data_IF_569725311576
#
_entry.id   IF_569725311576
#
_cell.length_a   1.000
_cell.length_b   1.000
_cell.length_c   1.000
_cell.angle_alpha   90.00
_cell.angle_beta   90.00
_cell.angle_gamma   90.00
#
_symmetry.space_group_name_H-M   'P 1'
#
loop_
_entity.id
_entity.type
_entity.pdbx_description
1 polymer ?
#
# COMPACT_ATOMS: atom_id res chain seq x y z
N UNK A 1 11.98 -31.16 30.49
CA UNK A 1 11.80 -31.09 28.90
C UNK A 1 10.58 -30.35 28.69
N UNK A 2 10.53 -28.94 28.29
CA UNK A 2 8.85 -28.66 27.67
C UNK A 2 9.05 -29.48 26.52
N UNK A 3 7.47 -29.85 26.23
CA UNK A 3 7.14 -30.81 25.04
C UNK A 3 6.85 -29.50 23.79
N UNK A 4 7.21 -29.96 22.56
CA UNK A 4 7.21 -29.14 21.45
C UNK A 4 5.53 -28.85 21.17
N UNK A 5 5.21 -27.49 20.77
CA UNK A 5 4.18 -27.28 20.60
C UNK A 5 3.73 -27.35 19.23
N UNK A 6 2.86 -28.27 18.99
CA UNK A 6 2.15 -28.02 17.54
C UNK A 6 2.00 -27.28 16.99
N UNK A 7 2.35 -26.58 15.95
CA UNK A 7 1.78 -25.20 14.89
C UNK A 7 0.34 -25.49 14.93
N UNK A 8 -0.16 -24.75 15.28
CA UNK A 8 -1.93 -24.46 15.70
C UNK A 8 -2.01 -24.25 13.74
N UNK A 9 -2.97 -25.41 13.16
CA UNK A 9 -3.41 -25.29 12.05
C UNK A 9 -4.38 -23.82 11.87
N UNK A 10 -4.12 -22.86 11.16
CA UNK A 10 -5.64 -21.87 11.47
C UNK A 10 -6.68 -22.79 10.38
N UNK A 11 -7.78 -22.02 10.48
CA UNK A 11 -8.74 -22.97 10.10
C UNK A 11 -8.81 -22.42 8.37
N UNK A 12 -8.61 -22.93 7.49
CA UNK A 12 -8.99 -22.27 6.00
C UNK A 12 -10.24 -22.25 6.29
N UNK A 13 -10.62 -20.90 5.96
CA UNK A 13 -11.80 -20.55 5.53
C UNK A 13 -12.74 -20.90 4.23
N UNK A 14 -13.61 -21.78 4.76
CA UNK A 14 -14.35 -21.77 3.31
C UNK A 14 -14.38 -20.65 2.44
N UNK A 15 -15.08 -20.81 0.92
CA UNK A 15 -15.45 -19.42 0.37
C UNK A 15 -16.28 -18.93 0.73
N UNK A 16 -17.09 -19.50 1.37
CA UNK A 16 -18.38 -19.01 2.43
C UNK A 16 -18.24 -17.88 3.26
N UNK A 17 -16.61 -17.24 3.71
CA UNK A 17 -16.47 -16.72 4.91
C UNK A 17 -16.11 -15.12 4.51
N UNK A 18 -15.86 -14.98 3.26
CA UNK A 18 -15.76 -13.76 2.58
C UNK A 18 -16.87 -12.21 3.34
N UNK A 19 -16.30 -11.43 3.71
CA UNK A 19 -16.61 -10.37 4.39
C UNK A 19 -16.12 -8.99 3.17
N UNK A 20 -17.43 -9.19 2.29
CA UNK A 20 -17.12 -8.05 1.40
C UNK A 20 -17.05 -6.30 2.12
N UNK A 21 -16.17 -5.58 1.93
CA UNK A 21 -15.80 -4.83 2.50
C UNK A 21 -16.97 -3.19 1.99
N UNK A 22 -17.84 -2.87 2.14
CA UNK A 22 -18.78 -1.95 1.41
C UNK A 22 -17.78 -0.08 1.59
N UNK A 23 -17.19 0.25 0.16
CA UNK A 23 -16.59 1.49 0.20
C UNK A 23 -17.86 2.64 0.24
N UNK A 24 -17.07 3.97 1.05
CA UNK A 24 -18.34 4.86 0.69
C UNK A 24 -17.77 6.44 -0.46
N UNK A 25 -16.84 6.11 -1.20
CA UNK A 25 -16.68 6.85 -1.85
C UNK A 25 -17.95 7.54 -3.34
N UNK A 26 -18.28 8.29 -3.89
CA UNK A 26 -18.78 8.33 -4.68
C UNK A 26 -18.09 7.63 -6.24
N UNK A 27 -19.18 7.06 -6.93
CA UNK A 27 -19.08 6.50 -8.22
C UNK A 27 -20.03 6.76 -8.46
N UNK A 28 -20.00 6.08 -10.42
CA UNK A 28 -21.44 5.83 -10.85
C UNK A 28 -22.83 5.28 -10.55
N UNK A 29 -22.13 4.56 -10.11
CA UNK A 29 -23.17 3.67 -8.71
C UNK A 29 -23.62 4.08 -8.06
N UNK A 30 -24.41 3.20 -7.04
CA UNK A 30 -24.60 3.48 -5.57
C UNK A 30 -23.86 1.96 -4.70
N UNK A 31 -24.23 2.42 -3.57
CA UNK A 31 -22.98 1.35 -3.01
C UNK A 31 -24.20 0.36 -2.46
N UNK A 32 -23.75 -0.85 -2.41
CA UNK A 32 -24.26 -2.19 -2.42
C UNK A 32 -24.44 -2.99 -1.36
N UNK A 33 -24.86 -3.70 -0.62
CA UNK A 33 -25.06 -4.43 0.80
C UNK A 33 -24.36 -5.25 0.37
N UNK A 34 -23.55 -5.70 1.70
CA UNK A 34 -22.43 -7.08 1.37
C UNK A 34 -23.12 -7.88 0.44
N UNK A 35 -23.97 -8.79 1.60
CA UNK A 35 -24.51 -9.68 1.25
C UNK A 35 -25.64 -9.85 -0.33
N UNK A 36 -26.27 -8.64 -0.66
CA UNK A 36 -26.73 -8.44 -2.26
C UNK A 36 -25.02 -8.94 -3.01
N UNK A 37 -24.15 -7.87 -3.26
CA UNK A 37 -23.10 -8.00 -3.67
C UNK A 37 -22.41 -9.51 -3.61
N UNK A 38 -22.44 -10.04 -2.74
CA UNK A 38 -21.77 -11.64 -2.49
C UNK A 38 -22.32 -12.47 -3.30
N UNK A 39 -23.98 -12.61 -3.61
CA UNK A 39 -24.94 -13.32 -4.59
C UNK A 39 -24.46 -13.05 -5.78
N UNK A 40 -24.20 -11.58 -6.21
CA UNK A 40 -24.16 -11.23 -7.42
C UNK A 40 -22.73 -11.94 -7.84
N UNK A 41 -21.66 -12.06 -7.29
CA UNK A 41 -20.33 -12.24 -7.85
C UNK A 41 -19.71 -13.42 -7.52
N UNK A 42 -20.56 -14.31 -6.37
CA UNK A 42 -20.36 -15.35 -6.58
C UNK A 42 -20.96 -16.55 -7.97
N UNK A 43 -21.60 -16.15 -8.83
CA UNK A 43 -22.04 -16.81 -9.92
C UNK A 43 -20.99 -16.82 -10.75
N UNK A 44 -20.27 -17.72 -11.22
CA UNK A 44 -19.29 -17.46 -12.56
C UNK A 44 -19.65 -17.23 -14.02
N UNK A 45 -21.57 -17.74 -14.36
CA UNK A 45 -22.26 -17.22 -15.44
C UNK A 45 -22.31 -15.89 -16.02
N UNK A 46 -22.97 -15.36 -14.29
CA UNK A 46 -22.89 -14.03 -14.46
C UNK A 46 -21.45 -12.95 -14.78
N UNK A 47 -20.50 -13.12 -14.35
CA UNK A 47 -19.47 -12.74 -14.22
C UNK A 47 -18.64 -12.99 -15.68
N UNK A 48 -19.07 -13.84 -16.59
CA UNK A 48 -18.40 -14.01 -17.77
C UNK A 48 -18.77 -12.73 -18.88
N UNK A 49 -20.44 -12.59 -18.46
CA UNK A 49 -20.67 -11.50 -19.22
C UNK A 49 -20.98 -10.12 -18.42
N UNK A 50 -20.10 -10.05 -17.49
CA UNK A 50 -20.17 -8.85 -16.48
C UNK A 50 -19.78 -7.45 -17.46
N UNK A 51 -20.37 -6.57 -17.54
CA UNK A 51 -20.07 -4.91 -17.71
C UNK A 51 -19.58 -3.92 -16.74
N UNK A 52 -17.98 -4.05 -16.36
CA UNK A 52 -17.52 -3.10 -15.76
C UNK A 52 -17.81 -1.76 -16.33
N UNK A 53 -18.05 -0.63 -14.94
CA UNK A 53 -17.69 0.77 -15.46
C UNK A 53 -16.51 1.29 -15.68
N UNK A 54 -15.98 2.64 -15.84
CA UNK A 54 -14.99 3.02 -16.00
C UNK A 54 -14.41 3.48 -14.73
N UNK A 55 -13.44 3.02 -14.52
CA UNK A 55 -12.66 3.44 -13.03
C UNK A 55 -12.38 4.75 -13.00
N UNK A 56 -12.64 5.55 -12.07
CA UNK A 56 -12.34 6.86 -11.12
C UNK A 56 -10.85 7.32 -10.86
N UNK A 57 -10.10 7.32 -12.27
CA UNK A 57 -8.45 7.82 -11.95
C UNK A 57 -8.21 9.11 -11.07
N UNK A 58 -7.64 9.24 -9.97
CA UNK A 58 -6.75 10.80 -9.55
C UNK A 58 -5.85 10.34 -8.76
N UNK A 59 -4.99 11.29 -9.52
CA UNK A 59 -3.39 11.70 -8.95
C UNK A 59 -3.09 12.45 -7.91
N UNK A 60 -2.27 11.12 -6.74
CA UNK A 60 -2.02 11.22 -5.56
C UNK A 60 -1.04 11.72 -5.76
N UNK A 61 -0.59 13.70 -5.18
CA UNK A 61 0.76 14.00 -5.19
C UNK A 61 1.24 14.75 -4.04
N UNK A 62 2.13 13.97 -4.04
CA UNK A 62 2.83 13.54 -2.74
C UNK A 62 4.36 15.13 -2.90
N UNK A 63 4.44 16.09 -2.03
CA UNK A 63 5.70 16.74 -1.53
C UNK A 63 6.97 15.92 -1.38
N UNK A 64 8.30 15.62 -2.35
CA UNK A 64 9.27 15.44 -1.96
C UNK A 64 10.36 16.88 -1.79
N UNK A 65 10.97 16.93 -0.83
CA UNK A 65 12.17 17.53 -0.28
C UNK A 65 13.35 16.91 -0.30
N UNK A 66 13.77 17.01 -1.73
CA UNK A 66 15.35 16.27 -1.67
C UNK A 66 16.63 17.78 -1.78
N UNK A 67 17.65 17.37 -1.27
CA UNK A 67 18.78 18.58 -0.97
C UNK A 67 19.67 17.91 -2.22
N UNK A 68 20.28 18.78 -2.61
CA UNK A 68 20.83 18.38 -3.85
C UNK A 68 22.04 18.69 -3.70
N UNK A 69 23.11 18.09 -4.46
CA UNK A 69 24.89 18.10 -3.48
C UNK A 69 25.26 19.98 -3.67
N UNK A 70 24.88 20.31 -4.24
CA UNK A 70 24.87 22.03 -4.32
C UNK A 70 24.44 22.69 -2.56
N UNK A 71 23.51 21.36 -1.84
CA UNK A 71 22.91 21.98 -0.92
C UNK A 71 21.94 22.65 -0.94
N UNK A 72 21.20 22.93 -2.13
CA UNK A 72 20.22 23.86 -2.35
C UNK A 72 18.80 22.30 -2.07
N UNK A 73 17.66 22.87 -1.70
CA UNK A 73 16.20 22.18 -1.14
C UNK A 73 15.63 22.37 -2.36
N UNK A 74 15.91 21.16 -3.32
CA UNK A 74 14.18 21.26 -4.65
C UNK A 74 13.44 20.04 -4.14
N UNK A 75 12.38 21.14 -4.05
CA UNK A 75 10.83 20.18 -4.25
C UNK A 75 10.80 19.51 -5.82
N UNK A 76 10.54 18.02 -5.69
CA UNK A 76 9.79 17.47 -6.07
C UNK A 76 8.75 16.63 -6.02
N UNK A 77 7.43 16.88 -7.00
CA UNK A 77 6.49 16.33 -6.63
C UNK A 77 6.37 14.67 -7.07
N UNK A 78 6.25 13.84 -6.38
CA UNK A 78 5.91 12.10 -6.48
C UNK A 78 4.49 12.05 -6.63
N UNK A 79 4.04 11.95 -8.19
CA UNK A 79 2.99 11.35 -8.86
C UNK A 79 2.36 10.52 -8.54
N UNK A 80 1.17 9.79 -8.50
CA UNK A 80 0.40 8.55 -7.99
C UNK A 80 -0.77 8.54 -8.69
N UNK A 81 -0.80 7.94 -9.64
CA UNK A 81 -2.10 7.77 -10.50
C UNK A 81 -3.22 6.77 -9.44
N UNK A 82 -4.24 7.05 -8.95
CA UNK A 82 -4.76 5.98 -8.23
C UNK A 82 -6.33 5.79 -9.05
N UNK A 83 -6.81 4.34 -8.91
CA UNK A 83 -7.86 4.14 -9.56
C UNK A 83 -8.74 3.64 -8.43
N UNK A 84 -10.88 3.82 -8.77
CA UNK A 84 -11.40 3.49 -7.97
C UNK A 84 -12.38 3.03 -8.74
N UNK A 85 -12.75 1.69 -8.38
CA UNK A 85 -13.74 0.83 -9.32
C UNK A 85 -15.06 1.04 -9.14
N UNK A 86 -16.13 1.27 -9.41
CA UNK A 86 -17.36 0.96 -9.15
C UNK A 86 -18.20 -0.02 -8.20
N UNK A 87 -18.80 0.33 -7.09
CA UNK A 87 -19.09 -0.85 -6.17
C UNK A 87 -19.22 -1.79 -6.06
N UNK A 88 -20.15 -2.25 -7.27
CA UNK A 88 -20.25 -3.71 -8.21
C UNK A 88 -18.99 -4.34 -8.46
N UNK A 89 -18.35 -3.56 -8.99
CA UNK A 89 -16.93 -4.00 -9.66
C UNK A 89 -15.73 -4.11 -8.43
N UNK A 90 -16.01 -3.19 -7.19
CA UNK A 90 -15.03 -3.16 -6.18
C UNK A 90 -15.32 -4.61 -5.63
N UNK A 91 -16.51 -4.99 -5.38
CA UNK A 91 -17.28 -6.50 -4.85
C UNK A 91 -16.61 -7.35 -5.58
N UNK A 92 -16.65 -7.25 -6.72
CA UNK A 92 -16.01 -8.53 -7.42
C UNK A 92 -14.40 -8.79 -7.24
N UNK A 93 -13.87 -7.40 -7.77
CA UNK A 93 -12.51 -7.33 -7.63
C UNK A 93 -11.92 -8.20 -6.23
N UNK A 94 -12.70 -7.85 -4.89
CA UNK A 94 -12.42 -8.58 -3.29
C UNK A 94 -12.82 -9.78 -3.66
N UNK A 95 -13.74 -10.48 -4.60
CA UNK A 95 -14.15 -11.72 -3.87
C UNK A 95 -13.23 -13.10 -4.67
N UNK A 96 -12.32 -11.97 -6.07
CA UNK A 96 -11.29 -12.70 -6.76
C UNK A 96 -10.14 -13.03 -6.12
N UNK A 97 -9.91 -11.00 -5.51
CA UNK A 97 -8.81 -11.16 -5.17
C UNK A 97 -8.85 -12.27 -3.44
N UNK A 98 -9.63 -12.64 -2.90
CA UNK A 98 -10.02 -13.79 -1.89
C UNK A 98 -9.32 -14.97 -2.45
N UNK A 99 -10.13 -15.65 -3.88
CA UNK A 99 -10.04 -16.78 -4.58
C UNK A 99 -8.69 -16.97 -4.64
N UNK A 100 -8.37 -16.17 -5.44
CA UNK A 100 -7.03 -16.09 -5.58
C UNK A 100 -5.70 -16.09 -4.54
N UNK A 101 -5.93 -15.42 -3.61
CA UNK A 101 -5.44 -15.67 -2.53
C UNK A 101 -5.25 -16.80 -1.78
N UNK A 102 -5.96 -17.72 -1.70
CA UNK A 102 -6.62 -18.67 -1.57
C UNK A 102 -5.65 -19.71 -2.42
N UNK A 103 -5.71 -19.24 -3.55
CA UNK A 103 -4.69 -20.50 -4.33
C UNK A 103 -3.41 -20.27 -4.07
N UNK A 104 -2.95 -18.67 -4.12
CA UNK A 104 -1.55 -18.54 -3.95
C UNK A 104 -1.23 -19.39 -2.77
N UNK A 105 -1.89 -19.15 -1.25
CA UNK A 105 -1.07 -19.34 -0.23
C UNK A 105 -1.34 -21.28 -0.67
N UNK A 106 -2.32 -21.88 -1.00
CA UNK A 106 -1.70 -23.00 -1.49
C UNK A 106 -0.28 -23.49 -1.66
N UNK A 107 -0.29 -22.73 -3.05
CA UNK A 107 1.15 -23.11 -3.47
C UNK A 107 2.65 -22.59 -2.89
N UNK A 108 2.54 -21.27 -1.81
CA UNK A 108 3.52 -20.88 -1.26
C UNK A 108 3.43 -22.05 -0.04
N UNK A 109 2.32 -22.91 0.23
CA UNK A 109 2.75 -23.35 1.40
C UNK A 109 3.41 -25.05 1.20
N UNK A 110 3.80 -25.53 -0.18
CA UNK A 110 4.99 -26.37 -1.05
C UNK A 110 5.61 -25.64 -1.71
N UNK A 111 6.27 -24.39 -1.77
CA UNK A 111 7.13 -23.83 -2.30
C UNK A 111 8.56 -23.67 -1.97
N UNK A 112 8.40 -24.12 -0.40
CA UNK A 112 10.11 -23.65 0.08
C UNK A 112 10.21 -21.93 0.66
N UNK A 113 9.75 -21.16 -0.11
CA UNK A 113 10.32 -19.77 -0.31
C UNK A 113 8.69 -18.87 0.53
N UNK A 114 8.04 -19.53 1.52
CA UNK A 114 6.73 -19.35 1.99
C UNK A 114 7.11 -18.01 2.70
N UNK A 115 8.15 -18.18 3.62
CA UNK A 115 8.88 -17.04 4.42
C UNK A 115 9.42 -15.44 3.69
N UNK A 116 9.43 -15.47 3.04
CA UNK A 116 10.65 -14.66 2.09
C UNK A 116 9.19 -13.78 1.52
N UNK A 117 8.03 -13.97 0.91
CA UNK A 117 6.86 -13.14 0.73
C UNK A 117 6.20 -12.57 1.78
N UNK A 118 6.40 -10.99 2.17
CA UNK A 118 5.49 -11.00 3.34
C UNK A 118 4.17 -10.43 3.07
N UNK A 119 4.60 -9.15 2.05
CA UNK A 119 3.24 -8.22 1.68
C UNK A 119 2.25 -9.06 1.28
N UNK A 120 0.71 -8.37 1.74
CA UNK A 120 -0.43 -8.92 0.98
C UNK A 120 -0.85 -10.68 1.14
N UNK A 121 -0.21 -11.34 2.18
CA UNK A 121 -0.26 -12.71 2.81
C UNK A 121 -1.57 -12.61 3.53
N UNK A 122 -2.41 -14.05 3.18
CA UNK A 122 -3.95 -13.51 3.85
C UNK A 122 -3.34 -15.05 5.09
N UNK A 123 -3.92 -15.04 6.24
CA UNK A 123 -3.54 -15.27 7.63
C UNK A 123 -2.31 -15.47 8.20
N UNK A 124 -1.02 -14.61 8.18
CA UNK A 124 0.15 -14.54 8.73
C UNK A 124 -0.14 -13.62 10.20
N UNK A 125 -0.89 -13.21 10.29
CA UNK A 125 -1.46 -11.98 11.45
C UNK A 125 -0.12 -11.15 11.56
N UNK A 126 0.49 -10.79 10.88
CA UNK A 126 1.77 -10.19 10.83
C UNK A 126 1.76 -8.66 9.98
N UNK A 127 2.45 -7.62 10.51
CA UNK A 127 2.08 -6.40 9.22
C UNK A 127 3.95 -5.78 9.50
N UNK A 128 3.97 -4.75 8.83
CA UNK A 128 5.15 -4.22 8.37
C UNK A 128 5.94 -3.78 9.51
N UNK A 129 5.65 -3.80 10.62
CA UNK A 129 6.19 -4.27 11.93
C UNK A 129 7.06 -5.39 12.45
N UNK A 130 6.39 -6.21 11.64
CA UNK A 130 6.63 -7.44 12.62
C UNK A 130 8.18 -7.95 11.33
N UNK A 131 7.60 -7.78 10.15
CA UNK A 131 8.77 -8.10 9.16
C UNK A 131 9.96 -7.14 9.49
N UNK A 132 9.92 -5.87 9.54
CA UNK A 132 11.06 -4.87 9.64
C UNK A 132 12.08 -5.42 11.16
N UNK A 133 11.17 -6.08 12.03
CA UNK A 133 11.69 -6.67 13.17
C UNK A 133 12.52 -7.79 12.86
N UNK A 134 11.89 -8.53 12.08
CA UNK A 134 12.27 -9.60 11.64
C UNK A 134 13.72 -9.58 10.77
N UNK A 135 13.81 -8.77 9.78
CA UNK A 135 14.90 -8.56 9.19
C UNK A 135 15.60 -8.16 9.80
N UNK A 136 15.78 -7.08 10.60
CA UNK A 136 16.46 -6.26 11.72
C UNK A 136 17.03 -7.59 12.46
N UNK A 137 16.33 -8.42 13.00
CA UNK A 137 16.93 -9.65 13.80
C UNK A 137 17.66 -10.48 13.25
N UNK A 138 17.76 -10.51 11.74
CA UNK A 138 18.36 -11.60 10.72
C UNK A 138 19.79 -10.67 10.76
N UNK A 139 20.02 -9.50 10.50
CA UNK A 139 20.89 -8.62 10.52
C UNK A 139 21.92 -8.88 11.44
N UNK A 140 21.49 -8.53 13.11
CA UNK A 140 21.92 -8.87 14.22
C UNK A 140 22.26 -10.38 14.54
N UNK A 141 22.02 -11.09 14.24
CA UNK A 141 22.21 -12.67 13.80
C UNK A 141 23.17 -12.67 13.31
N UNK A 142 23.93 -12.38 12.11
CA UNK A 142 24.96 -12.58 11.53
C UNK A 142 26.33 -11.74 11.94
N UNK A 143 27.63 -12.54 12.00
CA UNK A 143 28.85 -11.61 12.39
C UNK A 143 28.90 -10.48 11.41
N UNK A 144 28.94 -10.88 10.21
CA UNK A 144 29.29 -9.54 9.27
C UNK A 144 28.05 -10.26 8.14
N UNK A 145 27.70 -8.81 7.24
CA UNK A 145 27.06 -8.98 6.28
C UNK A 145 26.88 -8.08 5.45
N UNK A 146 26.56 -7.94 4.37
CA UNK A 146 25.44 -7.18 3.28
C UNK A 146 24.32 -7.12 3.17
N UNK A 147 24.00 -5.89 3.30
CA UNK A 147 22.40 -5.66 2.94
C UNK A 147 21.77 -4.98 1.36
N UNK A 148 21.29 -5.17 0.84
CA UNK A 148 20.38 -4.56 -0.68
C UNK A 148 19.60 -4.66 -0.27
N UNK A 149 18.80 -3.49 -0.29
CA UNK A 149 17.18 -2.49 -0.30
C UNK A 149 17.59 -2.21 -1.89
N UNK A 150 16.21 -2.96 -2.51
CA UNK A 150 16.17 -2.92 -3.58
C UNK A 150 14.82 -2.06 -3.85
N UNK A 151 14.21 -1.47 -4.64
CA UNK A 151 12.87 -1.02 -5.44
C UNK A 151 12.53 -1.29 -6.75
N UNK A 152 11.65 -2.05 -7.11
CA UNK A 152 11.16 -2.30 -8.73
C UNK A 152 11.19 -0.47 -9.40
N UNK A 153 11.30 -0.17 -10.19
CA UNK A 153 11.01 0.64 -10.93
C UNK A 153 9.33 0.89 -11.35
N UNK A 154 8.31 2.05 -10.61
CA UNK A 154 6.54 1.69 -11.52
C UNK A 154 6.06 0.45 -11.22
N UNK A 155 6.40 -0.40 -10.55
CA UNK A 155 5.81 -1.48 -10.65
C UNK A 155 4.49 -2.14 -11.16
N UNK A 156 3.32 -1.43 -10.62
CA UNK A 156 1.86 -1.35 -11.43
C UNK A 156 1.60 -1.45 -12.57
N UNK A 157 2.55 -0.40 -12.97
CA UNK A 157 2.65 0.72 -14.18
C UNK A 157 3.33 -0.50 -15.19
N UNK A 158 4.21 -1.07 -14.90
CA UNK A 158 5.09 -2.21 -15.74
C UNK A 158 4.94 -3.73 -15.88
N UNK A 159 3.91 -4.02 -15.50
CA UNK A 159 3.18 -5.43 -15.36
C UNK A 159 3.06 -6.32 -16.29
N UNK A 160 3.80 -6.98 -17.31
CA UNK A 160 3.19 -7.39 -18.75
C UNK A 160 2.11 -8.06 -18.32
N UNK A 161 0.79 -8.49 -19.42
CA UNK A 161 -0.01 -8.53 -19.32
C UNK A 161 -0.09 -10.00 -19.86
N UNK A 162 0.91 -10.76 -20.35
CA UNK A 162 1.39 -11.89 -21.16
C UNK A 162 1.58 -12.60 -19.74
N UNK A 163 2.91 -12.22 -19.19
CA UNK A 163 3.44 -13.02 -17.68
C UNK A 163 2.42 -12.98 -16.71
N UNK A 164 1.63 -11.80 -16.29
CA UNK A 164 0.37 -12.15 -15.78
C UNK A 164 -0.63 -13.41 -15.65
N UNK A 165 -1.08 -13.18 -17.05
CA UNK A 165 -2.02 -14.22 -17.78
C UNK A 165 -1.34 -15.51 -17.07
N UNK A 166 -0.05 -15.76 -17.86
CA UNK A 166 0.49 -17.54 -17.28
C UNK A 166 0.66 -17.47 -15.95
N UNK A 167 1.42 -16.51 -15.13
CA UNK A 167 1.22 -17.15 -13.57
C UNK A 167 -0.11 -17.22 -12.96
N UNK A 168 -0.71 -16.18 -13.73
CA UNK A 168 -2.86 -16.92 -12.89
C UNK A 168 -2.50 -17.60 -13.55
N UNK A 169 -2.86 -18.38 -14.80
CA UNK A 169 -2.90 -19.74 -14.92
C UNK A 169 -2.02 -20.84 -13.78
N UNK A 170 -1.20 -20.79 -14.04
CA UNK A 170 -0.15 -21.44 -13.33
C UNK A 170 -0.79 -21.30 -11.91
N UNK A 171 -1.15 -20.54 -10.90
CA UNK A 171 -1.85 -20.52 -9.57
C UNK A 171 -2.90 -20.96 -9.71
N UNK A 172 -3.68 -21.20 -10.46
CA UNK A 172 -5.00 -21.89 -10.35
C UNK A 172 -5.08 -22.92 -10.83
N UNK A 173 -3.28 -23.34 -11.39
CA UNK A 173 -3.34 -24.99 -11.80
C UNK A 173 -4.48 -25.49 -13.49
N UNK A 174 -4.38 -24.70 -14.28
CA UNK A 174 -4.71 -24.57 -15.39
C UNK A 174 -4.04 -24.24 -16.94
N UNK A 175 -4.82 -24.68 -17.69
CA UNK A 175 -3.53 -24.25 -19.25
C UNK A 175 -4.27 -22.63 -19.41
N UNK A 176 -5.64 -22.93 -19.81
CA UNK A 176 -6.05 -21.27 -19.59
C UNK A 176 -6.97 -20.64 -18.67
N UNK A 177 -7.08 -19.54 -18.99
CA UNK A 177 -8.11 -18.86 -17.56
C UNK A 177 -9.56 -19.36 -17.82
N UNK A 178 -10.34 -20.08 -16.92
CA UNK A 178 -11.89 -19.91 -16.96
C UNK A 178 -12.43 -18.59 -17.25
N UNK A 179 -13.66 -18.65 -18.19
CA UNK A 179 -14.13 -17.22 -18.76
C UNK A 179 -14.50 -16.08 -17.61
N UNK A 180 -14.72 -16.54 -16.64
CA UNK A 180 -15.14 -15.56 -15.66
C UNK A 180 -14.28 -15.25 -15.37
N UNK A 181 -12.79 -15.76 -15.17
CA UNK A 181 -11.36 -15.34 -14.48
C UNK A 181 -10.91 -14.67 -16.04
N UNK A 182 -11.27 -14.75 -16.91
CA UNK A 182 -10.77 -13.92 -17.86
C UNK A 182 -11.45 -12.71 -18.14
N UNK A 183 -12.85 -12.65 -17.93
CA UNK A 183 -13.31 -11.65 -18.10
C UNK A 183 -12.61 -10.39 -16.82
N UNK A 184 -12.24 -10.76 -15.75
CA UNK A 184 -11.57 -10.02 -14.66
C UNK A 184 -10.54 -9.79 -15.05
N UNK A 185 -9.76 -10.80 -15.51
CA UNK A 185 -7.72 -9.98 -15.72
C UNK A 185 -8.24 -8.91 -17.12
N UNK A 186 -9.22 -9.28 -18.05
CA UNK A 186 -9.47 -8.18 -19.34
C UNK A 186 -9.61 -7.16 -18.77
N UNK A 187 -10.52 -6.91 -17.62
CA UNK A 187 -11.25 -5.67 -17.06
C UNK A 187 -9.85 -5.00 -15.85
N UNK A 188 -8.97 -5.61 -15.80
CA UNK A 188 -7.78 -5.24 -15.07
C UNK A 188 -6.64 -4.71 -15.97
N UNK A 189 -6.44 -5.19 -17.20
CA UNK A 189 -5.68 -4.92 -18.12
C UNK A 189 -5.78 -4.11 -19.50
N UNK A 190 -7.44 -4.26 -20.05
CA UNK A 190 -7.59 -3.63 -20.69
C UNK A 190 -8.42 -2.51 -20.48
N UNK A 191 -8.31 -1.89 -19.01
CA UNK A 191 -9.03 -1.75 -18.18
C UNK A 191 -9.77 0.34 -18.62
N UNK A 192 -10.68 0.45 -18.76
CA UNK A 192 -11.24 2.08 -18.85
C UNK A 192 -11.36 3.07 -17.57
N UNK A 193 -11.28 3.81 -17.83
CA UNK A 193 -11.18 5.07 -16.72
C UNK A 193 -11.95 6.58 -17.02
N UNK A 194 -12.07 6.99 -16.40
CA UNK A 194 -12.25 8.44 -16.60
C UNK A 194 -11.52 9.20 -15.41
N UNK A 195 -11.11 10.50 -15.45
CA UNK A 195 -10.56 11.32 -14.73
C UNK A 195 -11.27 12.26 -13.62
N UNK A 196 -11.53 11.69 -12.58
CA UNK A 196 -12.35 12.03 -11.59
C UNK A 196 -12.40 13.42 -11.13
N UNK A 197 -11.65 14.31 -11.46
CA UNK A 197 -11.73 15.47 -11.10
C UNK A 197 -12.49 16.38 -12.07
N UNK A 198 -11.62 15.94 -12.98
CA UNK A 198 -12.83 16.59 -14.57
C UNK A 198 -14.51 16.01 -14.33
N UNK A 199 -14.42 14.98 -13.96
CA UNK A 199 -16.23 14.25 -14.30
C UNK A 199 -16.73 15.35 -12.96
N UNK A 200 -16.12 15.72 -11.64
CA UNK A 200 -16.58 16.05 -10.59
C UNK A 200 -16.85 17.40 -11.27
N UNK A 201 -15.81 18.36 -11.72
CA UNK A 201 -16.17 19.72 -12.32
C UNK A 201 -17.20 19.78 -13.21
N UNK A 202 -17.66 18.62 -13.65
CA UNK A 202 -18.52 18.21 -14.85
C UNK A 202 -19.72 18.78 -14.59
N UNK A 203 -20.14 17.52 -13.16
CA UNK A 203 -21.35 17.34 -12.69
C UNK A 203 -21.46 18.67 -11.30
N UNK A 204 -20.63 19.78 -10.94
CA UNK A 204 -20.18 20.52 -10.26
C UNK A 204 -20.46 19.78 -8.78
N UNK A 205 -19.73 19.15 -8.61
CA UNK A 205 -19.21 17.70 -7.72
C UNK A 205 -17.98 18.59 -6.61
N UNK A 206 -18.60 18.84 -5.39
CA UNK A 206 -17.42 19.57 -4.31
C UNK A 206 -15.90 18.11 -3.89
N UNK A 207 -15.17 18.39 -4.42
CA UNK A 207 -14.13 17.73 -3.80
C UNK A 207 -13.86 17.20 -2.51
N UNK A 208 -14.19 18.17 -1.45
CA UNK A 208 -14.17 18.42 -0.05
C UNK A 208 -14.70 17.81 0.67
N UNK A 209 -16.52 17.51 -0.13
CA UNK A 209 -17.67 17.79 0.37
C UNK A 209 -18.49 16.46 -0.71
N UNK A 210 -18.03 15.10 -1.12
CA UNK A 210 -18.39 14.90 -2.21
C UNK A 210 -19.53 14.74 -2.45
N UNK A 211 -20.47 14.11 -1.26
CA UNK A 211 -21.69 13.36 -0.53
C UNK A 211 -22.38 14.36 -0.38
N UNK A 212 -21.72 15.83 0.01
CA UNK A 212 -23.48 16.83 0.23
C UNK A 212 -24.16 16.86 -0.44
N UNK A 213 -25.46 16.95 0.45
CA UNK A 213 -26.54 16.97 -0.15
C UNK A 213 -27.06 15.77 -0.21
N UNK A 214 -26.52 14.78 0.75
CA UNK A 214 -27.23 12.95 0.24
C UNK A 214 -26.92 12.38 -1.07
N UNK A 215 -25.72 13.08 -1.57
CA UNK A 215 -25.60 12.56 -2.88
C UNK A 215 -25.26 10.83 -2.42
N UNK A 216 -25.62 10.13 -3.68
CA UNK A 216 -25.25 8.82 -3.64
C UNK A 216 -24.26 8.09 -4.60
N UNK A 217 -25.03 8.33 -6.06
CA UNK A 217 -23.90 8.61 -6.90
C UNK A 217 -23.36 9.84 -7.76
N UNK A 218 -22.45 9.83 -8.58
CA UNK A 218 -22.20 10.71 -9.32
C UNK A 218 -23.41 11.58 -10.57
N UNK A 219 -23.94 10.66 -11.27
CA UNK A 219 -24.81 10.86 -12.26
C UNK A 219 -25.69 10.33 -12.40
N UNK A 220 -27.17 10.54 -12.98
CA UNK A 220 -27.77 8.92 -13.44
C UNK A 220 -27.16 8.25 -14.46
N UNK A 221 -27.97 7.09 -15.02
CA UNK A 221 -27.25 6.18 -16.38
C UNK A 221 -27.67 7.08 -17.67
N UNK A 222 -28.48 7.77 -18.05
CA UNK A 222 -29.03 8.44 -18.90
C UNK A 222 -27.76 9.79 -18.98
N UNK A 223 -27.46 10.50 -17.48
CA UNK A 223 -26.12 11.14 -17.87
C UNK A 223 -24.96 10.57 -18.24
N UNK A 224 -25.07 9.61 -17.78
CA UNK A 224 -23.25 8.97 -17.95
C UNK A 224 -23.64 8.76 -19.64
N UNK A 225 -24.46 8.10 -19.98
CA UNK A 225 -24.25 8.04 -21.65
C UNK A 225 -24.02 9.09 -22.56
N UNK A 226 -24.70 10.20 -21.75
CA UNK A 226 -25.14 11.64 -23.02
C UNK A 226 -24.08 12.58 -22.30
N UNK A 227 -23.45 12.21 -21.22
CA UNK A 227 -22.36 13.01 -20.81
C UNK A 227 -20.78 12.34 -20.86
N UNK A 228 -21.07 11.19 -19.94
CA UNK A 228 -19.52 10.69 -20.23
C UNK A 228 -18.83 10.06 -21.10
N UNK A 229 -19.85 9.69 -21.73
CA UNK A 229 -19.82 8.08 -22.84
C UNK A 229 -19.43 9.23 -24.12
N UNK A 230 -20.59 10.23 -23.95
CA UNK A 230 -20.50 10.78 -25.60
C UNK A 230 -19.70 11.06 -25.93
N UNK A 231 -18.84 12.10 -24.68
CA UNK A 231 -18.18 13.34 -24.77
C UNK A 231 -16.62 13.08 -25.09
N UNK A 232 -16.33 11.53 -25.06
CA UNK A 232 -15.80 10.93 -24.70
C UNK A 232 -14.64 11.09 -23.82
N UNK A 233 -15.03 10.91 -22.36
CA UNK A 233 -14.47 11.43 -20.88
C UNK A 233 -13.84 9.77 -20.64
N UNK A 234 -14.09 8.67 -21.39
CA UNK A 234 -13.43 7.47 -21.16
C UNK A 234 -12.52 7.05 -21.88
N UNK A 235 -11.64 7.28 -21.19
CA UNK A 235 -9.63 6.60 -21.84
C UNK A 235 -9.63 4.99 -21.38
N UNK A 236 -9.38 4.47 -21.92
CA UNK A 236 -8.49 3.02 -21.71
C UNK A 236 -7.38 2.90 -21.81
N UNK A 237 -6.82 1.78 -21.09
CA UNK A 237 -5.16 0.82 -21.05
C UNK A 237 -5.19 0.32 -22.45
N UNK A 238 -4.60 1.06 -23.64
CA UNK A 238 -3.98 0.13 -24.61
C UNK A 238 -2.82 -0.34 -24.89
N UNK A 239 -2.03 0.17 -24.12
CA UNK A 239 -0.94 -0.36 -23.50
C UNK A 239 -0.96 -2.27 -23.27
N UNK A 240 0.27 -3.34 -23.58
CA UNK A 240 -0.04 -4.48 -23.19
C UNK A 240 0.84 -4.62 -21.87
N UNK A 241 0.95 -4.21 -20.80
CA UNK A 241 1.42 -3.88 -19.83
C UNK A 241 0.60 -2.36 -18.74
N UNK A 242 0.70 -2.85 -17.34
CA UNK A 242 0.59 -2.13 -16.51
C UNK A 242 -1.20 -2.52 -15.95
N UNK A 243 -1.17 -2.28 -14.34
CA UNK A 243 -2.63 -2.85 -14.20
C UNK A 243 -2.94 -1.80 -13.27
N UNK A 244 -4.46 -1.04 -12.81
CA UNK A 244 -4.52 -0.16 -11.96
C UNK A 244 -4.19 -0.17 -10.52
N UNK A 245 -3.62 0.58 -9.80
CA UNK A 245 -2.78 1.04 -8.60
C UNK A 245 -4.25 1.22 -7.87
N UNK A 246 -4.50 0.30 -7.14
CA UNK A 246 -6.05 0.74 -5.86
C UNK A 246 -7.02 -0.06 -5.62
N UNK A 247 -6.89 -0.99 -6.78
CA UNK A 247 -8.03 -2.11 -6.70
C UNK A 247 -7.54 -2.56 -5.76
N UNK A 248 -9.11 -3.80 -4.67
CA UNK A 248 -8.83 -4.57 -4.50
C UNK A 248 -8.19 -5.78 -4.57
N UNK A 249 -7.79 -5.73 -5.86
CA UNK A 249 -7.31 -7.41 -6.49
C UNK A 249 -5.59 -7.16 -7.05
N UNK A 250 -5.46 -5.95 -7.28
CA UNK A 250 -3.98 -5.14 -7.59
C UNK A 250 -2.93 -5.99 -6.20
N UNK A 251 -3.12 -5.77 -5.43
CA UNK A 251 -2.29 -6.86 -4.00
C UNK A 251 -2.02 -8.21 -4.60
N UNK A 252 -2.94 -9.02 -4.50
CA UNK A 252 -2.42 -10.32 -5.28
C UNK A 252 -2.14 -10.40 -5.77
N UNK A 253 -2.07 -9.65 -7.14
CA UNK A 253 -1.79 -10.05 -8.64
C UNK A 253 0.00 -9.52 -8.83
N UNK A 254 0.38 -8.70 -7.72
CA UNK A 254 1.51 -7.93 -7.49
C UNK A 254 2.52 -9.59 -6.85
N UNK A 255 1.46 -10.19 -6.16
CA UNK A 255 2.25 -11.61 -5.94
C UNK A 255 2.63 -12.88 -6.63
N UNK A 256 1.45 -13.04 -7.26
CA UNK A 256 1.54 -13.61 -8.25
C UNK A 256 2.56 -13.11 -9.43
N UNK A 257 2.43 -12.11 -9.83
CA UNK A 257 3.15 -11.83 -10.81
C UNK A 257 4.71 -12.26 -10.69
N UNK A 258 4.99 -12.13 -9.46
CA UNK A 258 6.77 -12.18 -8.90
C UNK A 258 6.81 -13.86 -8.64
N UNK A 259 5.96 -14.26 -8.59
CA UNK A 259 6.19 -16.19 -8.32
C UNK A 259 7.13 -16.78 -8.29
N UNK A 260 7.68 -16.55 -10.10
CA UNK A 260 8.81 -17.23 -10.18
C UNK A 260 10.04 -16.60 -10.47
N UNK A 261 9.80 -15.22 -9.81
CA UNK A 261 11.07 -14.50 -9.76
C UNK A 261 11.52 -15.01 -8.15
N UNK A 262 10.38 -14.62 -7.58
CA UNK A 262 10.59 -15.16 -5.94
C UNK A 262 11.33 -16.47 -5.91
N UNK A 263 10.75 -17.63 -6.75
CA UNK A 263 10.85 -18.98 -6.13
C UNK A 263 12.41 -19.03 -6.85
N UNK A 264 12.99 -18.05 -7.73
CA UNK A 264 14.04 -18.14 -8.41
C UNK A 264 15.68 -17.43 -7.33
N UNK A 265 15.14 -16.29 -6.90
CA UNK A 265 15.82 -15.69 -6.15
C UNK A 265 16.04 -16.34 -4.26
N UNK A 266 14.63 -16.59 -4.04
CA UNK A 266 15.02 -17.45 -2.94
C UNK A 266 15.83 -18.55 -3.30
N UNK A 267 15.43 -19.04 -4.08
CA UNK A 267 16.76 -20.37 -3.92
C UNK A 267 18.03 -19.89 -4.10
N UNK A 268 18.59 -19.42 -5.07
CA UNK A 268 19.82 -18.87 -5.10
C UNK A 268 20.03 -18.10 -3.57
N UNK A 269 19.22 -17.34 -3.04
CA UNK A 269 19.84 -16.31 -1.56
C UNK A 269 20.48 -18.14 -0.53
N UNK A 270 19.19 -18.44 -0.73
CA UNK A 270 19.58 -19.92 0.32
C UNK A 270 21.02 -20.92 0.23
N UNK A 271 21.20 -21.02 -1.05
CA UNK A 271 22.58 -21.45 -1.82
C UNK A 271 23.65 -20.68 -0.90
N UNK A 272 23.44 -19.62 -1.44
CA UNK A 272 24.67 -18.61 -0.28
C UNK A 272 24.00 -18.17 0.67
N UNK A 273 23.60 -18.71 1.42
CA UNK A 273 23.22 -18.64 2.71
C UNK A 273 22.83 -17.19 3.40
N UNK A 274 22.25 -16.69 2.14
CA UNK A 274 21.56 -15.38 2.25
C UNK A 274 20.33 -15.43 2.52
N UNK A 275 19.76 -14.49 3.02
CA UNK A 275 18.12 -14.11 3.91
C UNK A 275 17.50 -13.35 2.89
N UNK A 276 16.35 -13.73 2.02
CA UNK A 276 15.46 -12.87 1.41
C UNK A 276 14.05 -12.47 1.58
N UNK A 277 13.90 -11.47 1.31
CA UNK A 277 12.23 -10.70 2.19
C UNK A 277 12.41 -9.95 1.18
N UNK A 278 10.62 -10.03 0.55
CA UNK A 278 9.92 -8.78 -0.32
C UNK A 278 8.72 -8.41 0.58
N UNK A 279 8.51 -7.38 0.38
CA UNK A 279 7.19 -6.44 0.63
C UNK A 279 6.83 -5.42 -0.25
N UNK A 280 6.06 -6.45 -1.28
CA UNK A 280 5.35 -5.54 -2.99
C UNK A 280 6.74 -5.74 -3.33
N UNK A 281 6.86 -4.25 -3.78
CA UNK A 281 7.77 -3.74 -4.44
C UNK A 281 9.22 -3.56 -4.23
N UNK A 282 9.62 -3.37 -2.67
CA UNK A 282 10.23 -3.45 -2.08
C UNK A 282 11.20 -4.99 -1.39
N UNK A 283 12.06 -5.16 -2.10
CA UNK A 283 13.20 -6.39 -1.97
C UNK A 283 14.48 -5.86 -0.93
N UNK A 284 14.58 -6.97 0.09
CA UNK A 284 15.76 -7.02 0.79
C UNK A 284 16.69 -8.20 0.98
N UNK A 285 17.99 -7.93 0.43
CA UNK A 285 18.62 -9.43 0.70
C UNK A 285 20.03 -8.93 1.92
N UNK A 286 19.89 -10.41 2.84
CA UNK A 286 20.84 -10.34 3.31
C UNK A 286 21.80 -10.91 3.64
N UNK A 287 23.04 -10.83 2.62
CA UNK A 287 23.98 -11.82 2.54
C UNK A 287 25.37 -11.28 2.95
N UNK A 288 25.83 -13.09 3.34
CA UNK A 288 27.52 -13.25 3.65
C UNK A 288 28.27 -11.34 3.05
N UNK A 289 29.18 -11.39 3.85
CA UNK A 289 29.88 -10.32 3.59
C UNK A 289 30.64 -10.74 2.18
N UNK A 290 31.01 -9.35 1.22
CA UNK A 290 31.57 -9.71 0.17
C UNK A 290 30.45 -10.42 -1.01
N UNK A 291 29.39 -10.96 -1.08
CA UNK A 291 28.70 -11.73 -1.81
C UNK A 291 28.16 -10.40 -2.43
N UNK A 292 27.88 -9.34 -2.49
CA UNK A 292 27.51 -8.18 -3.42
C UNK A 292 27.22 -8.08 -4.73
N UNK A 293 28.12 -8.35 -5.53
CA UNK A 293 28.52 -7.94 -6.90
C UNK A 293 27.53 -9.59 -7.39
N UNK A 294 27.85 -10.26 -6.60
CA UNK A 294 26.87 -11.98 -7.13
C UNK A 294 25.42 -11.77 -7.06
N UNK A 295 24.86 -11.03 -5.78
CA UNK A 295 23.36 -10.74 -6.02
C UNK A 295 23.02 -9.89 -6.48
N UNK A 296 23.52 -8.68 -6.57
CA UNK A 296 22.90 -7.66 -7.84
C UNK A 296 22.77 -8.41 -9.28
N UNK A 297 23.69 -8.96 -9.65
CA UNK A 297 23.62 -9.70 -10.84
C UNK A 297 22.67 -10.59 -10.91
N UNK A 298 22.33 -11.64 -9.99
CA UNK A 298 21.35 -12.67 -9.78
C UNK A 298 20.14 -11.68 -9.78
N UNK A 299 19.62 -10.94 -9.06
CA UNK A 299 18.38 -9.94 -8.89
C UNK A 299 18.36 -8.92 -10.40
N UNK A 300 19.07 -8.95 -11.07
CA UNK A 300 18.86 -7.99 -12.08
C UNK A 300 18.69 -8.88 -13.31
N UNK A 301 19.11 -10.28 -13.60
CA UNK A 301 19.26 -11.12 -14.17
C UNK A 301 17.86 -11.93 -14.22
N UNK A 302 17.31 -11.81 -12.84
CA UNK A 302 15.85 -12.15 -12.23
C UNK A 302 14.62 -11.25 -12.95
N UNK A 303 14.80 -9.72 -12.59
CA UNK A 303 14.13 -9.22 -13.01
C UNK A 303 14.03 -8.82 -14.12
N UNK A 304 14.84 -8.63 -15.57
CA UNK A 304 14.90 -8.58 -16.60
C UNK A 304 14.09 -9.42 -17.57
N UNK A 305 14.01 -11.30 -16.95
CA UNK A 305 13.11 -12.28 -17.49
C UNK A 305 11.66 -11.98 -16.68
N UNK A 306 10.61 -11.22 -15.93
CA UNK A 306 10.11 -10.69 -15.20
C UNK A 306 9.67 -9.43 -16.24
N UNK A 307 10.32 -9.08 -17.13
CA UNK A 307 10.41 -7.66 -17.88
C UNK A 307 10.20 -6.53 -16.78
N UNK A 308 10.82 -6.18 -15.75
CA UNK A 308 11.30 -5.08 -14.64
C UNK A 308 11.71 -4.48 -14.77
N UNK A 309 12.20 -3.62 -14.10
CA UNK A 309 13.59 -2.96 -13.92
C UNK A 309 13.78 -2.35 -12.60
N UNK A 310 15.41 -2.70 -12.16
CA UNK A 310 15.70 -1.87 -11.00
C UNK A 310 15.58 -0.80 -10.68
N UNK A 311 14.91 0.30 -9.31
CA UNK A 311 15.18 1.58 -9.38
C UNK A 311 16.84 1.97 -9.02
N UNK A 312 17.61 2.02 -9.51
CA UNK A 312 18.89 2.35 -9.20
C UNK A 312 18.98 3.17 -8.12
N UNK A 313 18.39 4.68 -8.61
CA UNK A 313 18.62 5.92 -7.92
C UNK A 313 17.82 5.74 -6.24
N UNK A 314 17.31 4.76 -5.94
CA UNK A 314 16.77 4.10 -4.71
C UNK A 314 17.60 2.87 -3.97
N UNK A 315 18.09 2.09 -4.70
CA UNK A 315 18.97 1.17 -4.15
C UNK A 315 19.88 1.71 -3.02
N UNK A 316 19.92 0.92 -2.09
CA UNK A 316 20.90 1.44 -1.13
C UNK A 316 21.39 0.06 -0.47
N UNK A 317 22.89 0.04 -0.31
CA UNK A 317 23.59 -1.01 0.28
C UNK A 317 24.36 -0.68 1.51
N UNK A 318 23.82 -1.44 2.79
CA UNK A 318 24.72 -1.37 4.25
C UNK A 318 26.01 -2.69 4.50
N UNK A 319 26.70 -2.37 4.88
CA UNK A 319 27.39 -3.36 5.23
C UNK A 319 27.27 -3.24 6.85
N UNK A 320 27.19 -4.82 7.88
CA UNK A 320 27.12 -4.49 9.27
C UNK A 320 27.89 -5.68 9.51
N UNK A 321 28.81 -5.19 10.48
CA UNK A 321 29.97 -5.99 11.47
C UNK A 321 29.24 -6.52 13.07
N UNK A 322 29.25 -7.27 13.51
CA UNK A 322 28.87 -7.66 14.49
C UNK A 322 27.70 -6.72 15.14
N UNK A 323 26.56 -7.23 14.03
CA UNK A 323 25.46 -6.29 13.79
C UNK A 323 25.66 -4.68 14.41
N UNK A 324 26.49 -3.60 13.83
CA UNK A 324 26.95 -2.54 13.68
C UNK A 324 27.25 -2.52 12.85
N UNK A 325 26.36 -0.93 11.98
CA UNK A 325 26.85 -0.69 10.62
C UNK A 325 27.70 -0.12 10.98
N UNK A 326 28.64 -0.45 9.60
CA UNK A 326 30.00 -0.11 8.69
C UNK A 326 30.18 1.30 8.89
N UNK A 327 29.04 1.94 8.01
CA UNK A 327 29.54 3.54 7.58
C UNK A 327 28.31 4.05 6.99
N UNK A 328 28.06 5.19 6.74
CA UNK A 328 27.13 6.17 5.46
C UNK A 328 25.64 6.07 6.43
N UNK A 329 24.49 5.88 5.90
CA UNK A 329 23.07 6.50 6.55
C UNK A 329 22.64 5.05 6.85
N UNK A 330 21.76 4.80 7.68
CA UNK A 330 20.51 4.05 8.28
C UNK A 330 20.11 3.34 7.09
N UNK A 331 19.94 1.92 7.15
CA UNK A 331 19.52 1.21 6.66
C UNK A 331 17.69 1.62 6.68
N UNK A 332 17.13 1.98 5.52
CA UNK A 332 15.71 2.02 5.71
C UNK A 332 14.43 0.82 5.02
N UNK A 333 13.96 0.26 5.94
CA UNK A 333 13.26 -0.99 5.61
C UNK A 333 11.37 -0.51 6.47
N UNK A 334 10.94 -0.70 5.58
CA UNK A 334 9.09 -0.58 5.42
C UNK A 334 9.08 0.22 6.73
N UNK A 335 9.14 1.47 6.51
CA UNK A 335 9.07 2.55 7.62
C UNK A 335 9.47 2.87 8.10
N UNK A 336 10.54 2.12 9.11
CA UNK A 336 11.80 2.38 9.78
C UNK A 336 13.51 2.54 9.29
N UNK A 337 14.29 3.18 10.22
CA UNK A 337 15.43 3.23 9.77
C UNK A 337 16.18 2.22 11.11
N UNK A 338 17.48 1.83 10.45
CA UNK A 338 18.05 0.77 11.33
C UNK A 338 19.99 1.17 11.12
N UNK A 339 20.39 1.15 11.85
CA UNK A 339 21.82 1.47 12.34
C UNK A 339 22.69 0.53 12.97
N UNK A 340 22.10 -0.62 13.13
CA UNK A 340 22.90 -2.27 14.33
C UNK A 340 22.33 -1.96 15.52
N UNK A 341 22.23 -0.88 15.93
CA UNK A 341 21.43 -0.52 17.47
C UNK A 341 20.00 0.26 17.63
N UNK A 342 19.65 0.76 16.92
CA UNK A 342 18.73 1.85 16.94
C UNK A 342 17.34 1.10 15.95
N UNK A 343 16.14 1.17 16.12
CA UNK A 343 15.24 0.52 15.41
C UNK A 343 14.14 1.91 15.20
N UNK A 344 14.58 3.09 14.35
CA UNK A 344 13.42 4.13 14.97
C UNK A 344 12.80 5.04 13.32
N UNK A 345 11.51 5.03 13.91
CA UNK A 345 10.56 5.43 12.82
C UNK A 345 11.45 6.34 12.13
N UNK A 346 10.77 6.18 10.56
CA UNK A 346 11.67 7.31 9.44
C UNK A 346 11.07 8.25 9.28
N UNK A 347 11.84 9.69 9.53
CA UNK A 347 11.58 10.65 9.85
C UNK A 347 10.68 11.30 9.03
N UNK A 348 10.32 11.13 7.91
CA UNK A 348 9.54 11.55 6.74
C UNK A 348 7.70 11.15 7.29
N UNK A 349 7.90 10.02 8.03
CA UNK A 349 7.10 9.53 8.84
C UNK A 349 6.19 10.92 9.59
N UNK A 350 7.15 11.16 10.70
CA UNK A 350 6.74 12.04 11.99
C UNK A 350 6.71 13.24 11.10
N UNK A 351 7.66 13.84 10.46
CA UNK A 351 7.42 15.09 9.74
C UNK A 351 6.18 15.08 9.14
N UNK A 352 5.31 14.48 7.95
CA UNK A 352 3.98 14.38 7.65
C UNK A 352 3.10 14.44 9.25
N UNK A 353 2.88 13.51 10.13
CA UNK A 353 2.15 13.49 11.07
C UNK A 353 2.36 14.41 11.60
N UNK A 354 3.23 15.85 12.02
CA UNK A 354 2.98 17.24 12.56
C UNK A 354 2.85 17.75 11.52
N UNK A 355 2.78 17.83 10.11
CA UNK A 355 2.43 18.41 9.26
C UNK A 355 1.01 18.41 8.42
N UNK A 356 0.24 17.69 9.06
CA UNK A 356 -1.17 16.80 8.72
C UNK A 356 -1.86 17.47 10.78
N UNK A 357 -1.21 17.80 11.88
CA UNK A 357 -1.50 17.68 12.81
C UNK A 357 -1.53 19.34 12.31
N UNK A 358 -0.61 20.34 12.33
CA UNK A 358 -0.69 22.07 12.24
C UNK A 358 -1.87 22.00 11.17
N UNK A 359 -1.89 21.35 9.81
CA UNK A 359 -2.96 21.48 9.25
C UNK A 359 -4.66 21.66 9.30
N UNK A 360 -4.44 20.32 10.54
CA UNK A 360 -5.78 20.68 11.33
C UNK A 360 -6.22 20.93 12.39
N UNK A 361 -4.99 22.05 13.07
CA UNK A 361 -5.49 23.22 13.60
C UNK A 361 -6.14 24.45 13.27
N UNK A 362 -4.47 24.80 12.29
CA UNK A 362 -5.16 25.98 11.48
C UNK A 362 -6.63 26.12 10.49
N UNK A 363 -6.97 24.32 9.93
CA UNK A 363 -8.49 24.38 9.47
C UNK A 363 -9.61 24.82 10.61
N UNK A 364 -9.25 23.82 11.78
CA UNK A 364 -9.78 24.44 13.54
C UNK A 364 -10.01 25.96 13.28
N UNK A 365 -9.29 26.20 12.85
CA UNK A 365 -8.90 27.95 13.59
C UNK A 365 -10.12 28.35 13.20
N UNK A 366 -9.73 28.30 11.50
CA UNK A 366 -10.38 28.84 10.20
C UNK A 366 -11.88 28.71 9.98
N UNK A 367 -12.60 27.67 10.98
CA UNK A 367 -13.45 27.36 10.98
C UNK A 367 -14.43 28.16 12.18
N UNK A 368 -13.26 28.15 13.11
CA UNK A 368 -14.09 29.20 14.44
C UNK A 368 -13.75 30.57 13.69
N UNK A 369 -12.95 31.06 13.46
CA UNK A 369 -12.96 32.43 12.65
C UNK A 369 -14.28 32.33 11.87
N UNK A 370 -15.00 31.68 11.32
CA UNK A 370 -15.62 31.96 10.32
C UNK A 370 -17.15 32.28 11.25
N UNK A 371 -17.01 31.33 12.02
CA UNK A 371 -18.04 31.06 12.77
C UNK A 371 -18.45 32.51 13.87
N UNK A 372 -16.95 33.19 14.61
CA UNK A 372 -17.24 34.05 15.58
C UNK A 372 -17.58 35.27 14.70
N UNK A 373 -17.32 35.09 13.27
CA UNK A 373 -17.44 36.63 12.24
C UNK A 373 -18.87 36.95 11.81
N UNK A 374 -19.49 35.48 11.92
CA UNK A 374 -20.75 35.29 11.64
C UNK A 374 -21.70 35.70 13.05
N UNK A 375 -21.32 34.78 14.07
CA UNK A 375 -22.34 35.40 15.50
C UNK A 375 -21.62 36.49 16.60
N UNK A 376 -20.49 36.74 16.34
CA UNK A 376 -20.03 38.27 16.99
C UNK A 376 -19.69 37.91 17.81
N UNK A 377 -19.70 36.72 17.93
CA UNK A 377 -19.07 36.34 19.54
C UNK A 377 -17.72 35.84 19.57
N UNK A 378 -16.47 35.77 20.02
CA UNK A 378 -15.31 35.35 20.09
C UNK A 378 -15.07 33.68 20.97
N UNK A 379 -15.11 32.97 20.13
CA UNK A 379 -15.29 31.47 20.79
C UNK A 379 -13.79 30.87 20.66
N UNK A 380 -13.52 29.68 21.60
CA UNK A 380 -12.38 29.07 21.64
C UNK A 380 -12.50 27.94 20.31
N UNK A 381 -10.90 27.39 19.91
CA UNK A 381 -10.83 26.21 18.69
C UNK A 381 -11.31 25.19 19.31
N UNK A 382 -12.31 24.38 18.82
CA UNK A 382 -12.93 22.61 19.17
C UNK A 382 -11.61 22.00 18.99
N UNK A 383 -11.28 21.73 20.37
CA UNK A 383 -9.79 20.73 20.57
C UNK A 383 -10.14 19.32 20.58
N UNK A 384 -11.71 18.91 21.05
CA UNK A 384 -11.86 17.47 20.95
C UNK A 384 -11.23 16.65 19.95
N UNK A 385 -11.54 16.77 18.67
CA UNK A 385 -11.23 16.10 17.57
C UNK A 385 -9.72 16.19 17.36
N UNK A 386 -9.09 17.07 17.39
CA UNK A 386 -7.84 17.55 17.24
C UNK A 386 -7.01 16.50 17.95
N UNK A 387 -7.05 16.64 19.60
CA UNK A 387 -6.90 15.63 20.58
C UNK A 387 -7.10 14.16 20.70
N UNK A 388 -8.18 13.78 20.04
CA UNK A 388 -8.33 11.96 19.72
C UNK A 388 -7.88 11.66 18.47
N UNK A 389 -7.64 12.72 17.82
CA UNK A 389 -6.72 12.42 16.58
C UNK A 389 -5.04 12.30 16.42
N UNK A 390 -4.52 13.33 17.32
CA UNK A 390 -2.99 13.84 17.28
C UNK A 390 -2.15 13.23 18.78
N UNK A 391 -3.19 12.68 19.77
CA UNK A 391 -2.26 12.28 20.79
C UNK A 391 -2.83 10.58 21.72
N UNK A 392 -2.32 10.56 22.15
CA UNK A 392 -2.48 9.01 22.81
C UNK A 392 -4.25 8.47 22.86
N UNK A 393 -4.87 9.56 23.26
CA UNK A 393 -6.11 9.83 23.23
C UNK A 393 -7.07 9.01 22.25
N UNK A 394 -6.64 8.83 20.66
CA UNK A 394 -7.03 7.98 19.88
C UNK A 394 -6.59 6.68 19.77
N UNK A 395 -8.03 6.07 19.57
CA UNK A 395 -7.12 4.35 18.91
C UNK A 395 -6.85 4.43 17.30
N UNK A 396 -6.38 3.62 16.89
CA UNK A 396 -5.80 3.60 14.98
C UNK A 396 -5.14 4.53 14.97
N UNK A 397 -4.52 5.51 15.09
CA UNK A 397 -3.85 6.64 15.10
C UNK A 397 -2.41 6.76 14.91
N UNK A 398 -1.45 7.81 14.01
CA UNK A 398 0.15 7.32 13.91
C UNK A 398 0.38 6.97 15.30
N UNK A 399 0.12 7.82 16.36
CA UNK A 399 0.92 7.30 17.48
C UNK A 399 0.65 6.13 17.86
N UNK A 400 -0.69 5.36 18.33
CA UNK A 400 -0.99 4.27 18.37
C UNK A 400 -0.06 2.70 17.64
N UNK A 401 0.22 3.51 16.23
CA UNK A 401 1.19 2.45 15.33
C UNK A 401 2.47 2.81 15.97
N UNK A 402 3.26 3.87 16.60
CA UNK A 402 4.20 3.91 16.96
C UNK A 402 4.31 3.67 18.31
N UNK A 403 3.46 3.49 19.19
CA UNK A 403 3.46 2.76 20.59
C UNK A 403 3.84 1.14 20.35
N UNK A 404 2.56 0.72 19.52
CA UNK A 404 3.56 -0.91 19.15
C UNK A 404 4.48 -1.29 18.62
N UNK A 405 4.59 -0.26 17.53
CA UNK A 405 6.08 -0.55 16.94
C UNK A 405 7.47 -0.68 17.88
N UNK A 406 7.31 0.40 18.90
CA UNK A 406 8.20 0.65 20.04
C UNK A 406 8.45 -0.94 20.69
N UNK A 407 6.79 -1.29 21.18
CA UNK A 407 7.02 -2.66 21.79
C UNK A 407 7.13 -3.77 21.17
N UNK A 408 6.57 -4.29 19.79
CA UNK A 408 7.53 -5.35 18.79
C UNK A 408 8.93 -5.18 18.78
N UNK A 409 8.99 -3.99 18.87
CA UNK A 409 10.62 -3.76 18.49
C UNK A 409 11.26 -4.03 19.17
N UNK A 410 10.98 -3.56 20.03
CA UNK A 410 11.71 -3.64 22.07
C UNK A 410 12.44 -2.42 22.23
N UNK A 411 12.53 -1.42 21.44
CA UNK A 411 13.44 -0.02 20.99
C UNK A 411 12.45 1.36 21.85
N UNK A 412 13.11 1.74 22.60
CA UNK A 412 12.77 3.11 23.64
C UNK A 412 12.78 4.40 22.66
N UNK A 413 13.76 4.28 21.85
CA UNK A 413 13.97 5.58 20.69
C UNK A 413 13.01 5.51 20.41
N UNK A 414 12.18 5.04 19.48
CA UNK A 414 10.74 5.07 18.82
C UNK A 414 9.92 6.30 20.23
N UNK A 415 9.79 5.87 21.33
CA UNK A 415 9.49 6.47 22.15
C UNK A 415 9.97 7.84 22.69
N UNK A 416 10.91 8.17 22.72
CA UNK A 416 11.70 9.45 22.37
C UNK A 416 11.20 10.24 21.11
N UNK A 417 11.36 10.02 19.88
CA UNK A 417 11.11 10.66 18.60
C UNK A 417 9.43 10.98 19.26
N UNK A 418 8.44 10.36 19.62
CA UNK A 418 7.26 10.80 19.70
C UNK A 418 6.58 11.45 20.96
N UNK A 419 7.98 11.27 22.05
CA UNK A 419 7.59 11.72 23.55
C UNK A 419 6.92 13.40 23.60
N UNK A 420 7.58 14.34 22.71
CA UNK A 420 7.00 15.72 22.11
C UNK A 420 5.65 16.44 22.25
N UNK A 421 4.53 14.95 21.48
CA UNK A 421 3.81 14.84 20.60
C UNK A 421 2.23 16.12 21.27
N UNK A 422 2.37 15.93 22.43
CA UNK A 422 1.18 16.14 23.21
C UNK A 422 1.44 17.64 23.46
N UNK A 423 2.82 18.58 23.89
CA UNK A 423 3.38 19.37 24.42
C UNK A 423 3.26 20.52 23.00
N UNK A 424 3.77 19.52 21.57
CA UNK A 424 3.43 20.16 20.25
C UNK A 424 2.05 20.36 19.33
N UNK A 425 1.28 19.77 20.12
CA UNK A 425 -0.63 20.15 19.83
C UNK A 425 -0.65 21.37 21.06
N UNK A 426 -0.64 21.44 22.06
CA UNK A 426 -0.69 22.41 22.87
C UNK A 426 -0.32 23.77 22.05
N UNK A 427 0.72 24.00 22.05
CA UNK A 427 1.51 24.92 21.44
C UNK A 427 1.31 25.47 20.27
N UNK A 428 0.51 24.75 19.07
CA UNK A 428 0.27 24.83 18.23
C UNK A 428 -1.07 25.44 18.50
N UNK A 429 -2.07 25.18 19.11
CA UNK A 429 -3.17 25.82 19.42
C UNK A 429 -2.97 26.84 20.01
N UNK A 430 -2.30 27.00 21.13
CA UNK A 430 -1.57 28.24 21.55
C UNK A 430 -1.54 29.17 20.52
N UNK A 431 -0.52 29.10 19.64
CA UNK A 431 -0.46 29.91 18.97
C UNK A 431 -1.23 30.81 17.72
N UNK A 432 -2.20 29.88 17.62
CA UNK A 432 -3.60 30.14 16.70
C UNK A 432 -4.22 31.05 17.81
N UNK A 433 -4.56 30.53 19.07
CA UNK A 433 -5.76 31.47 19.95
C UNK A 433 -4.69 32.95 20.38
N UNK A 434 -3.98 33.15 20.65
CA UNK A 434 -2.96 34.17 20.94
C UNK A 434 -2.86 35.07 19.44
N UNK A 435 -3.30 34.60 18.28
CA UNK A 435 -2.73 35.51 16.75
C UNK A 435 -1.72 35.30 16.15
N UNK A 436 -0.62 34.96 17.01
CA UNK A 436 0.46 34.36 16.34
C UNK A 436 0.31 33.71 15.04
#
# INVERSE_FOLDING_TARGET
>A
MPRPVSPSSAPITHPNSISLKVRRYLHFDEPIRPEQALKAVSSSKLIEKWQFLPLLRTTVKTRKIKREPSGVLRQSPKERPICYAAHRDAALYQYYSHLLSLQYEKLLAISGFSDSVTAFRVGLGKCNIHFAAEAFAEINSRPACTVLALDIQGFFDSLDHQILKDLWCKVLGVERLPLDHFQVFRSITKYAYVERDAIYKRFSISKHNPRARSRRKICSTFDFRAVVRAEGQIKKNEDCYGIPQGLPISAVLSNIYLLDFDAAVSAACKEMGAAYFRYCDDILIIAPAGERAVIESLVNAQVAKVKLTIQTAKTSVHDFVAGNRVAGKPLQYLGFTFDGKNKLLRNAGITRYYARMRSAVRLADNTRRASDKKTEIKTKIKTKKIFKKYTYLGKKTYLSYAFRSARLMQDDGIKGQIKAHWGKVRLEISKKESGY
#
